data_IF_779883133419
#
_entry.id   IF_779883133419
#
_cell.length_a   1.000
_cell.length_b   1.000
_cell.length_c   1.000
_cell.angle_alpha   90.00
_cell.angle_beta   90.00
_cell.angle_gamma   90.00
#
_symmetry.space_group_name_H-M   'P 1'
#
loop_
_entity.id
_entity.type
_entity.pdbx_description
1 polymer ?
#
# COMPACT_ATOMS: atom_id res chain seq x y z
N UNK A 1 14.69 -33.64 -13.70
CA UNK A 1 12.98 -33.22 -14.00
C UNK A 1 12.26 -34.20 -14.11
N UNK A 2 12.13 -35.49 -14.44
CA UNK A 2 11.60 -36.66 -14.81
C UNK A 2 11.52 -37.05 -12.87
N UNK A 3 12.55 -37.29 -11.91
CA UNK A 3 11.94 -37.55 -10.64
C UNK A 3 12.03 -36.89 -9.78
N UNK A 4 11.36 -35.76 -9.50
CA UNK A 4 11.02 -34.41 -9.11
C UNK A 4 9.66 -34.53 -9.48
N UNK A 5 9.39 -34.47 -10.46
CA UNK A 5 7.80 -34.59 -11.64
C UNK A 5 6.47 -35.87 -10.18
N UNK A 6 7.88 -37.41 -10.56
CA UNK A 6 7.01 -37.90 -9.66
C UNK A 6 7.06 -37.80 -8.25
N UNK A 7 7.51 -37.49 -7.73
CA UNK A 7 7.97 -36.87 -6.02
C UNK A 7 6.80 -35.94 -6.11
N UNK A 8 6.36 -34.86 -6.62
CA UNK A 8 5.37 -34.22 -6.38
C UNK A 8 3.82 -34.68 -6.84
N UNK A 9 4.00 -35.90 -7.68
CA UNK A 9 2.64 -36.44 -8.33
C UNK A 9 2.09 -37.52 -6.98
N UNK A 10 3.17 -38.31 -6.29
CA UNK A 10 3.18 -39.17 -5.18
C UNK A 10 2.51 -38.61 -4.07
N UNK A 11 2.84 -37.19 -3.48
CA UNK A 11 2.77 -36.27 -2.82
C UNK A 11 1.03 -36.07 -3.14
N UNK A 12 0.51 -35.93 -4.38
CA UNK A 12 -0.70 -35.40 -4.81
C UNK A 12 -1.71 -36.99 -4.61
N UNK A 13 -1.02 -37.93 -4.81
CA UNK A 13 -1.67 -39.19 -4.94
C UNK A 13 -2.14 -39.67 -3.56
N UNK A 14 -1.17 -39.62 -2.38
CA UNK A 14 -1.33 -40.16 -0.83
C UNK A 14 -1.66 -39.37 0.01
N UNK A 15 -2.84 -38.11 -0.10
CA UNK A 15 -3.84 -37.38 0.04
C UNK A 15 -5.23 -37.92 0.12
N UNK A 16 -5.04 -38.89 -0.27
CA UNK A 16 -6.70 -39.93 -0.51
C UNK A 16 -7.31 -39.89 0.84
N UNK A 17 -6.82 -39.70 2.18
CA UNK A 17 -7.29 -39.65 3.66
C UNK A 17 -7.34 -38.07 4.02
N UNK A 18 -6.74 -37.23 3.48
CA UNK A 18 -6.84 -35.81 4.03
C UNK A 18 -7.81 -35.25 4.12
N UNK A 19 -8.47 -35.08 5.32
CA UNK A 19 -9.90 -34.56 5.91
C UNK A 19 -9.65 -33.10 5.26
N UNK A 20 -10.24 -32.48 4.44
CA UNK A 20 -10.24 -30.81 3.86
C UNK A 20 -11.41 -30.13 5.11
N UNK A 21 -10.75 -29.82 6.07
CA UNK A 21 -11.16 -29.75 7.75
C UNK A 21 -10.69 -27.95 7.63
N UNK A 22 -12.32 -27.28 7.12
CA UNK A 22 -11.76 -25.44 7.50
C UNK A 22 -10.98 -25.51 8.98
N UNK A 23 -9.90 -25.45 8.72
CA UNK A 23 -9.02 -24.92 10.25
C UNK A 23 -9.51 -23.21 10.82
N UNK A 24 -9.92 -23.30 11.51
CA UNK A 24 -10.26 -21.64 12.31
C UNK A 24 -8.79 -21.25 12.65
N UNK A 25 -7.85 -20.85 11.18
CA UNK A 25 -6.98 -20.06 10.73
C UNK A 25 -6.75 -18.51 11.18
N UNK A 26 -6.94 -18.58 12.75
CA UNK A 26 -7.06 -17.24 13.51
C UNK A 26 -7.75 -17.53 15.15
N UNK A 27 -8.27 -18.59 15.86
CA UNK A 27 -8.13 -18.45 17.12
C UNK A 27 -7.43 -18.77 18.30
N UNK A 28 -6.97 -17.60 18.55
CA UNK A 28 -5.77 -17.65 19.81
C UNK A 28 -5.95 -18.27 21.03
N UNK A 29 -7.02 -18.79 21.13
CA UNK A 29 -7.33 -19.60 22.15
C UNK A 29 -7.23 -20.89 22.19
N UNK A 30 -7.15 -21.48 20.93
CA UNK A 30 -6.96 -22.80 20.57
C UNK A 30 -6.00 -23.17 19.54
N UNK A 31 -5.09 -22.80 19.97
CA UNK A 31 -3.49 -23.43 19.11
C UNK A 31 -3.67 -25.07 18.65
N UNK A 32 -3.88 -25.64 19.82
CA UNK A 32 -4.13 -27.28 19.97
C UNK A 32 -5.60 -28.01 19.24
N UNK A 33 -6.23 -27.24 18.09
CA UNK A 33 -6.84 -27.81 17.18
C UNK A 33 -6.61 -29.17 16.48
N UNK A 34 -5.33 -29.27 16.85
CA UNK A 34 -5.23 -30.28 16.08
C UNK A 34 -3.99 -30.65 16.35
N UNK A 35 -3.68 -31.14 18.07
CA UNK A 35 -2.36 -32.14 18.41
C UNK A 35 -1.85 -32.93 17.19
N UNK A 36 -2.50 -33.77 16.57
CA UNK A 36 -2.07 -34.50 15.65
C UNK A 36 -1.92 -34.11 14.21
N UNK A 37 -1.19 -33.62 13.92
CA UNK A 37 -0.55 -32.77 12.52
C UNK A 37 -0.95 -33.63 11.30
N UNK A 38 -0.67 -33.21 9.97
CA UNK A 38 -0.73 -33.68 8.95
C UNK A 38 0.47 -34.79 8.66
N UNK A 39 2.03 -34.44 8.94
CA UNK A 39 2.52 -35.31 8.92
C UNK A 39 3.82 -34.67 9.88
N UNK A 40 3.93 -36.32 10.55
CA UNK A 40 4.84 -36.12 11.65
C UNK A 40 4.02 -36.23 12.80
N UNK A 41 3.10 -37.82 13.21
CA UNK A 41 3.03 -38.43 14.46
C UNK A 41 4.31 -38.82 15.30
N UNK A 42 4.59 -38.73 16.29
CA UNK A 42 5.74 -39.38 17.18
C UNK A 42 5.32 -40.60 17.39
N UNK A 43 6.47 -41.41 17.49
CA UNK A 43 6.56 -42.69 17.35
C UNK A 43 5.58 -43.21 18.26
N UNK A 44 4.61 -44.08 17.89
CA UNK A 44 3.76 -44.48 19.15
C UNK A 44 3.68 -44.74 20.39
N UNK A 45 3.83 -44.21 21.66
CA UNK A 45 4.38 -44.20 22.86
C UNK A 45 3.12 -43.79 23.66
N UNK A 46 2.59 -44.51 24.85
CA UNK A 46 1.88 -44.90 25.87
C UNK A 46 1.50 -43.25 26.51
N UNK A 47 0.62 -42.98 26.57
CA UNK A 47 -0.54 -41.53 26.86
C UNK A 47 -0.15 -41.34 28.42
N UNK A 48 0.61 -42.57 29.28
CA UNK A 48 1.10 -42.19 30.45
C UNK A 48 2.41 -42.02 31.08
N UNK A 49 3.48 -42.05 29.74
CA UNK A 49 4.67 -42.07 30.05
C UNK A 49 4.85 -40.34 30.14
N UNK A 50 6.06 -40.04 31.20
CA UNK A 50 6.02 -38.64 31.18
C UNK A 50 7.57 -38.72 30.55
N UNK A 51 8.24 -39.59 30.02
CA UNK A 51 9.57 -39.41 29.70
C UNK A 51 9.44 -39.66 27.67
N UNK A 52 7.90 -39.33 27.31
CA UNK A 52 7.70 -38.99 25.78
C UNK A 52 7.39 -37.83 25.54
N UNK A 53 7.08 -37.70 26.57
CA UNK A 53 6.90 -35.62 26.11
C UNK A 53 7.73 -34.61 25.62
N UNK A 54 9.10 -35.07 25.26
CA UNK A 54 9.71 -34.34 25.10
C UNK A 54 10.31 -34.79 23.70
N UNK A 55 9.87 -35.61 23.05
CA UNK A 55 10.14 -36.34 21.79
C UNK A 55 9.19 -36.11 20.65
N UNK A 56 7.89 -36.27 21.02
CA UNK A 56 6.41 -36.31 20.55
C UNK A 56 5.73 -35.45 20.06
N UNK A 57 6.05 -34.04 20.04
CA UNK A 57 5.53 -32.81 20.87
C UNK A 57 5.36 -31.75 20.05
N UNK A 58 5.80 -31.96 18.27
CA UNK A 58 6.18 -31.20 17.42
C UNK A 58 5.29 -32.10 16.04
N UNK A 59 4.14 -30.55 15.57
CA UNK A 59 3.55 -31.44 14.94
C UNK A 59 3.59 -30.19 13.53
N UNK A 60 3.39 -30.67 12.32
CA UNK A 60 3.13 -29.04 10.98
C UNK A 60 1.57 -29.64 10.76
N UNK A 61 1.55 -28.59 10.33
CA UNK A 61 0.26 -28.03 9.71
C UNK A 61 0.52 -27.12 8.36
N UNK A 62 0.10 -27.68 7.24
CA UNK A 62 0.18 -27.06 6.26
C UNK A 62 -1.01 -26.55 5.94
N UNK A 63 -1.37 -25.25 5.26
CA UNK A 63 -2.29 -24.95 4.37
C UNK A 63 -2.77 -24.00 3.08
N UNK A 64 -3.52 -23.72 2.90
CA UNK A 64 -3.68 -22.39 1.95
C UNK A 64 -4.48 -21.57 2.54
N UNK A 65 -4.85 -20.51 1.88
CA UNK A 65 -5.91 -19.40 2.36
C UNK A 65 -5.55 -17.96 1.21
N UNK A 66 -6.81 -18.16 0.70
CA UNK A 66 -6.91 -17.24 -0.56
C UNK A 66 -8.09 -16.46 -0.52
N UNK A 67 -7.96 -15.12 -1.44
CA UNK A 67 -9.03 -14.34 -1.39
C UNK A 67 -9.69 -13.16 -0.32
N UNK A 68 -8.52 -13.36 1.21
CA UNK A 68 -8.35 -12.00 1.65
C UNK A 68 -8.45 -10.93 1.38
N UNK A 69 -9.86 -10.02 1.44
CA UNK A 69 -10.15 -8.97 1.32
C UNK A 69 -9.67 -8.38 2.76
N UNK A 70 -8.89 -6.96 2.91
CA UNK A 70 -8.93 -5.99 3.65
C UNK A 70 -8.62 -4.66 3.53
N UNK A 71 -10.24 -4.55 3.60
CA UNK A 71 -10.62 -3.40 3.96
C UNK A 71 -10.57 -2.38 4.79
N UNK A 72 -9.70 -0.80 4.30
CA UNK A 72 -9.31 -0.18 5.23
C UNK A 72 -9.38 1.17 5.13
N UNK A 73 -10.13 2.38 6.01
CA UNK A 73 -9.94 3.51 6.08
C UNK A 73 -8.76 4.21 6.94
N UNK A 74 -7.44 3.95 5.93
CA UNK A 74 -5.80 4.76 6.27
C UNK A 74 -6.55 5.96 6.34
N UNK A 75 -5.35 6.68 7.29
CA UNK A 75 -4.74 8.17 7.04
C UNK A 75 -3.50 8.80 7.21
N UNK A 76 -3.50 9.75 6.26
CA UNK A 76 -2.16 10.02 5.83
C UNK A 76 -1.02 10.42 7.10
N UNK A 77 0.12 9.71 6.73
CA UNK A 77 0.90 10.64 8.15
C UNK A 77 2.07 11.50 7.19
N UNK A 78 1.95 12.90 7.44
CA UNK A 78 2.38 13.82 6.94
C UNK A 78 2.60 15.01 8.11
N UNK A 79 3.70 16.09 8.02
CA UNK A 79 3.89 17.19 8.17
C UNK A 79 2.79 18.05 7.58
N UNK A 80 2.60 19.07 9.19
CA UNK A 80 1.45 19.83 9.32
C UNK A 80 1.97 21.22 8.06
N UNK A 81 3.05 21.32 7.53
CA UNK A 81 3.81 21.78 6.38
C UNK A 81 4.04 20.79 5.34
N UNK A 82 4.30 21.90 3.75
CA UNK A 82 4.46 21.35 2.46
C UNK A 82 4.53 22.21 1.64
N UNK A 83 6.30 22.19 1.45
CA UNK A 83 7.37 23.25 0.88
C UNK A 83 6.72 23.02 -0.84
N UNK A 84 6.15 24.27 -0.81
CA UNK A 84 5.20 24.83 -2.62
C UNK A 84 5.53 26.02 -2.37
N UNK A 85 5.38 26.54 -3.58
CA UNK A 85 5.38 28.12 -4.60
C UNK A 85 4.08 28.46 -3.35
N UNK A 86 4.37 29.95 -3.51
CA UNK A 86 3.24 30.66 -3.07
C UNK A 86 1.97 30.71 -3.65
N UNK A 87 0.75 31.15 -3.03
CA UNK A 87 -0.06 30.60 -3.49
C UNK A 87 -0.56 31.96 -4.57
N UNK A 88 -1.17 31.93 -5.55
CA UNK A 88 -1.97 33.04 -6.25
C UNK A 88 -2.80 34.18 -5.50
N UNK A 89 -2.30 35.21 -5.91
CA UNK A 89 -3.54 36.04 -4.69
C UNK A 89 -4.77 37.09 -5.70
N UNK A 90 -4.89 38.30 -5.44
CA UNK A 90 -5.63 39.22 -6.05
C UNK A 90 -4.55 40.32 -6.54
N UNK A 91 -3.86 40.15 -6.02
CA UNK A 91 -2.55 41.31 -6.55
C UNK A 91 -1.66 40.74 -7.80
N UNK A 92 -1.95 39.48 -7.97
CA UNK A 92 -1.59 38.73 -9.10
C UNK A 92 -2.55 38.60 -10.74
N UNK A 93 -2.91 39.82 -11.00
CA UNK A 93 -3.81 40.32 -11.99
C UNK A 93 -3.20 40.75 -13.13
N UNK A 94 -4.10 40.27 -14.00
CA UNK A 94 -3.24 40.41 -15.49
C UNK A 94 -2.01 40.37 -16.12
N UNK A 95 -1.13 39.38 -16.15
CA UNK A 95 0.36 39.17 -15.97
C UNK A 95 1.01 38.96 -14.94
N UNK A 96 0.93 38.03 -14.23
CA UNK A 96 1.58 37.41 -13.14
C UNK A 96 2.76 38.04 -12.71
N UNK A 97 2.92 39.13 -11.69
CA UNK A 97 4.66 39.97 -11.72
C UNK A 97 5.81 39.02 -11.20
N UNK A 98 5.47 37.99 -10.45
CA UNK A 98 6.67 37.12 -10.15
C UNK A 98 6.36 35.74 -10.66
N UNK A 99 7.25 35.23 -11.22
CA UNK A 99 7.12 33.46 -11.33
C UNK A 99 7.34 32.71 -9.96
N UNK A 100 6.79 31.95 -9.62
CA UNK A 100 7.25 31.24 -8.26
C UNK A 100 8.49 30.15 -8.41
N UNK A 101 9.66 30.81 -8.62
CA UNK A 101 10.79 30.06 -8.16
C UNK A 101 11.37 29.43 -6.81
N UNK A 102 10.76 30.03 -6.05
CA UNK A 102 11.07 29.50 -4.52
C UNK A 102 10.06 28.62 -3.93
N UNK A 103 10.41 27.88 -3.00
CA UNK A 103 9.60 27.35 -2.21
C UNK A 103 9.15 27.94 -0.57
N UNK A 104 7.91 28.07 -0.75
CA UNK A 104 7.36 28.55 1.11
C UNK A 104 6.83 27.13 1.39
N UNK A 105 6.83 27.36 2.96
CA UNK A 105 6.30 26.27 3.34
C UNK A 105 4.58 26.94 4.08
N UNK A 106 3.88 25.67 3.71
CA UNK A 106 2.42 26.08 3.25
C UNK A 106 1.39 24.96 3.77
N UNK A 107 0.48 25.01 4.20
CA UNK A 107 -0.77 23.76 5.18
C UNK A 107 -0.53 22.66 3.99
N UNK A 108 -0.50 21.83 4.87
CA UNK A 108 -0.57 20.48 3.93
C UNK A 108 -1.92 19.98 3.46
N UNK A 109 -2.36 20.44 2.20
CA UNK A 109 -3.25 19.04 2.01
C UNK A 109 -3.66 17.81 2.37
N UNK A 110 -3.02 17.03 2.33
CA UNK A 110 -3.08 15.91 3.15
C UNK A 110 -3.13 15.86 4.57
N UNK A 111 -2.81 16.65 5.19
CA UNK A 111 -2.82 17.14 6.87
C UNK A 111 -3.97 16.69 7.83
N UNK A 112 -3.82 15.25 7.93
CA UNK A 112 -5.49 14.91 8.96
C UNK A 112 -6.64 14.24 7.75
N UNK A 113 -5.97 14.05 6.42
CA UNK A 113 -7.02 13.29 5.85
C UNK A 113 -7.05 12.01 5.52
N UNK A 114 -7.75 10.85 4.97
CA UNK A 114 -7.98 9.96 4.77
C UNK A 114 -8.32 9.45 3.66
N UNK A 115 -7.76 8.11 3.34
CA UNK A 115 -8.01 7.67 2.26
C UNK A 115 -10.01 6.95 2.17
N UNK A 116 -10.41 6.75 0.85
CA UNK A 116 -11.64 6.64 1.14
C UNK A 116 -11.61 4.93 1.14
N UNK A 117 -10.96 4.38 0.43
CA UNK A 117 -10.97 2.78 0.47
C UNK A 117 -9.41 2.39 0.12
N UNK A 118 -9.20 0.96 0.55
CA UNK A 118 -7.87 0.51 0.69
C UNK A 118 -7.83 -0.60 0.56
N UNK A 119 -7.71 -1.38 -0.17
CA UNK A 119 -8.23 -2.80 -0.40
C UNK A 119 -6.86 -3.54 -0.65
N UNK A 120 -7.01 -4.25 0.08
CA UNK A 120 -5.45 -5.52 -0.27
C UNK A 120 -6.32 -7.08 0.11
N UNK A 121 -5.91 -7.44 -1.47
CA UNK A 121 -6.21 -9.02 -1.75
C UNK A 121 -4.69 -9.86 -1.38
N UNK A 122 -4.78 -11.27 -0.73
CA UNK A 122 -3.96 -11.81 -0.54
C UNK A 122 -4.11 -13.69 -0.46
N UNK A 123 -3.22 -14.19 -1.49
CA UNK A 123 -3.21 -15.67 -1.83
C UNK A 123 -1.78 -15.93 -1.47
N UNK A 124 -1.99 -17.17 -0.11
CA UNK A 124 -1.15 -17.42 0.27
C UNK A 124 -1.19 -19.01 0.95
N UNK A 125 -0.35 -19.52 0.35
CA UNK A 125 0.46 -20.87 1.79
C UNK A 125 0.66 -20.45 3.10
N UNK A 126 -0.05 -21.18 4.25
CA UNK A 126 0.42 -21.47 5.31
C UNK A 126 0.89 -22.54 5.84
N UNK A 127 2.16 -22.41 6.89
CA UNK A 127 2.97 -23.30 7.08
C UNK A 127 2.61 -22.75 9.11
N UNK A 128 2.46 -23.96 9.69
CA UNK A 128 2.68 -24.07 11.23
C UNK A 128 3.29 -24.71 12.11
N UNK A 129 3.93 -24.72 12.57
CA UNK A 129 4.58 -25.92 13.51
C UNK A 129 4.42 -25.64 15.24
N UNK A 130 3.73 -26.31 15.50
CA UNK A 130 3.09 -26.56 16.64
C UNK A 130 4.37 -26.81 17.43
N UNK A 131 4.52 -26.42 19.00
CA UNK A 131 5.63 -27.33 19.72
C UNK A 131 4.54 -27.10 21.15
N UNK A 132 4.60 -28.39 22.03
CA UNK A 132 4.35 -28.71 23.01
C UNK A 132 2.54 -28.61 22.93
N UNK A 133 2.20 -28.63 21.72
CA UNK A 133 0.58 -28.53 21.76
C UNK A 133 -0.20 -26.95 22.66
N UNK A 134 0.92 -25.84 22.90
CA UNK A 134 0.08 -24.65 23.74
C UNK A 134 0.69 -23.72 22.60
N UNK A 135 2.48 -24.09 21.65
CA UNK A 135 2.62 -22.87 21.16
C UNK A 135 2.60 -22.96 19.40
N UNK A 136 2.21 -22.82 18.60
CA UNK A 136 2.75 -22.52 17.70
C UNK A 136 3.31 -21.16 16.72
N UNK A 137 4.41 -21.82 16.17
CA UNK A 137 5.35 -21.04 15.21
C UNK A 137 4.11 -21.37 14.03
N UNK A 138 3.56 -19.76 13.36
CA UNK A 138 3.61 -19.67 12.00
C UNK A 138 4.05 -19.00 10.96
N UNK A 139 4.01 -19.41 9.56
CA UNK A 139 4.56 -18.33 8.65
C UNK A 139 3.76 -18.39 7.39
N UNK A 140 3.32 -17.39 6.21
CA UNK A 140 2.87 -17.67 5.38
C UNK A 140 4.08 -16.88 4.80
N UNK A 141 3.57 -17.26 3.14
CA UNK A 141 4.26 -17.24 2.10
C UNK A 141 3.19 -16.94 0.77
N UNK A 142 3.40 -15.90 -0.01
CA UNK A 142 2.08 -15.78 -1.00
C UNK A 142 2.04 -14.05 -1.55
N UNK A 143 1.06 -14.22 -2.28
CA UNK A 143 1.04 -12.88 -3.17
C UNK A 143 0.18 -11.88 -2.55
N UNK A 144 0.29 -10.64 -2.63
CA UNK A 144 -0.94 -9.66 -2.61
C UNK A 144 -0.87 -8.70 -3.75
N UNK A 145 -1.59 -8.20 -4.15
CA UNK A 145 -2.09 -6.51 -5.12
C UNK A 145 -2.70 -6.01 -3.72
N UNK A 146 -2.96 -5.00 -4.30
CA UNK A 146 -4.08 -4.18 -4.24
C UNK A 146 -4.54 -2.89 -4.64
N UNK A 147 -5.36 -2.06 -4.08
CA UNK A 147 -6.43 -0.99 -4.51
C UNK A 147 -7.26 0.00 -3.73
N UNK A 148 -5.54 1.10 -3.46
CA UNK A 148 -5.89 2.11 -2.68
C UNK A 148 -6.71 3.34 -4.02
N UNK A 149 -7.21 4.00 -3.37
CA UNK A 149 -8.71 4.40 -3.51
C UNK A 149 -8.51 6.16 -2.63
N UNK A 150 -8.60 7.08 -3.07
CA UNK A 150 -8.73 8.34 -2.46
C UNK A 150 -8.76 9.77 -3.03
N UNK A 151 -9.16 11.19 -2.06
CA UNK A 151 -9.26 12.23 -2.90
C UNK A 151 -7.68 12.65 -2.74
N UNK A 152 -7.74 13.37 -3.85
CA UNK A 152 -6.41 14.19 -4.52
C UNK A 152 -5.66 15.30 -3.06
N UNK A 153 -6.38 15.53 -2.34
CA UNK A 153 -5.76 16.31 -1.06
C UNK A 153 -5.07 14.85 -0.29
N UNK A 154 -5.20 13.88 0.00
CA UNK A 154 -4.47 12.63 0.66
C UNK A 154 -3.38 12.44 -0.20
N UNK A 155 -2.99 12.97 -1.39
CA UNK A 155 -2.08 12.85 -2.18
C UNK A 155 -1.08 13.72 -2.68
N UNK A 156 -1.46 15.05 -1.89
CA UNK A 156 -0.68 16.09 -1.93
C UNK A 156 -0.42 16.49 -3.99
N UNK A 157 -1.97 16.41 -4.59
CA UNK A 157 -1.72 16.74 -6.15
C UNK A 157 -2.08 18.30 -6.13
N UNK A 158 -0.33 18.84 -6.57
CA UNK A 158 -0.26 20.11 -6.83
C UNK A 158 0.06 20.60 -8.37
N UNK A 159 0.12 21.60 -8.83
CA UNK A 159 0.14 21.56 -9.80
C UNK A 159 0.75 23.55 -10.01
N UNK A 160 1.49 24.32 -10.76
CA UNK A 160 2.06 25.38 -11.19
C UNK A 160 0.19 26.02 -12.36
N UNK A 161 -0.10 26.96 -11.61
CA UNK A 161 -0.60 27.53 -12.38
C UNK A 161 -0.85 29.30 -12.64
N UNK A 162 -0.56 29.42 -13.49
CA UNK A 162 0.39 31.39 -13.95
C UNK A 162 1.85 31.61 -13.62
N UNK A 163 2.36 31.77 -15.30
CA UNK A 163 3.86 31.79 -15.23
C UNK A 163 3.69 33.03 -15.90
N UNK A 164 4.76 34.05 -15.61
CA UNK A 164 5.08 34.93 -16.59
C UNK A 164 6.26 34.67 -17.36
N UNK A 165 6.73 33.83 -17.02
CA UNK A 165 8.02 32.95 -18.15
C UNK A 165 7.92 32.79 -19.68
N UNK A 166 7.96 33.42 -20.63
CA UNK A 166 8.11 33.33 -22.08
C UNK A 166 7.90 31.67 -21.90
N UNK A 167 6.97 30.82 -23.48
CA UNK A 167 6.89 29.64 -23.32
C UNK A 167 8.32 29.19 -23.99
N UNK A 168 9.54 29.97 -24.14
CA UNK A 168 10.60 29.63 -25.02
C UNK A 168 11.39 29.84 -23.90
N UNK A 169 11.55 29.63 -22.84
CA UNK A 169 11.79 29.95 -21.57
C UNK A 169 11.52 29.40 -20.57
N UNK A 170 10.52 28.43 -20.56
CA UNK A 170 10.24 27.35 -19.57
C UNK A 170 10.69 26.74 -18.82
N UNK A 171 11.61 25.89 -19.96
CA UNK A 171 12.47 24.58 -19.77
C UNK A 171 13.43 25.04 -18.54
N UNK A 172 13.75 26.44 -18.59
CA UNK A 172 15.08 26.75 -17.86
C UNK A 172 14.52 27.86 -16.62
N UNK A 173 13.29 27.72 -16.19
CA UNK A 173 12.77 29.09 -15.40
C UNK A 173 13.11 28.66 -13.86
N UNK A 174 13.02 27.00 -13.54
CA UNK A 174 13.10 26.12 -12.37
C UNK A 174 11.61 27.08 -11.67
N UNK A 175 10.15 26.84 -12.15
CA UNK A 175 9.07 27.05 -11.53
C UNK A 175 8.72 25.94 -10.60
N UNK A 176 8.04 26.42 -9.34
CA UNK A 176 7.60 25.24 -8.44
C UNK A 176 5.97 25.72 -8.28
N UNK A 177 4.96 24.45 -8.22
CA UNK A 177 4.28 24.25 -8.07
C UNK A 177 3.72 25.55 -7.26
N UNK A 178 2.34 25.96 -7.36
CA UNK A 178 2.06 26.75 -6.66
C UNK A 178 0.52 26.79 -6.24
N UNK A 179 -0.35 25.98 -6.25
CA UNK A 179 -1.80 25.46 -6.19
C UNK A 179 -1.90 23.91 -5.59
N UNK A 180 -2.68 23.64 -4.91
CA UNK A 180 -3.12 22.65 -4.73
C UNK A 180 -4.52 22.08 -5.33
N UNK A 181 -4.57 21.36 -5.12
CA UNK A 181 -5.51 20.40 -6.43
C UNK A 181 -6.42 19.24 -5.65
N UNK A 182 -7.80 19.88 -5.00
CA UNK A 182 -8.05 19.28 -4.15
C UNK A 182 -9.62 18.13 -3.96
N UNK A 183 -10.12 18.56 -5.39
CA UNK A 183 -11.00 18.28 -6.14
C UNK A 183 -10.62 17.48 -6.94
N UNK A 184 -10.19 16.18 -6.76
CA UNK A 184 -10.06 15.00 -7.56
C UNK A 184 -9.90 13.33 -7.23
N UNK A 185 -10.14 12.68 -7.71
CA UNK A 185 -10.38 11.03 -7.27
C UNK A 185 -9.03 10.69 -8.29
N UNK A 186 -8.32 10.19 -7.21
CA UNK A 186 -7.06 8.92 -7.38
C UNK A 186 -7.25 7.49 -6.84
N UNK A 187 -6.50 6.77 -7.82
CA UNK A 187 -6.88 5.21 -7.92
C UNK A 187 -5.44 4.86 -8.49
N UNK A 188 -5.31 4.35 -7.33
CA UNK A 188 -3.62 3.11 -7.77
C UNK A 188 -4.26 1.74 -7.34
N UNK A 189 -3.82 1.16 -8.97
CA UNK A 189 -3.54 -0.46 -8.84
C UNK A 189 -2.04 -0.88 -8.50
N UNK A 190 -1.92 -1.87 -8.08
CA UNK A 190 -0.68 -2.71 -7.50
C UNK A 190 -0.63 -3.85 -8.51
N UNK A 191 0.63 -4.11 -8.85
CA UNK A 191 1.19 -5.47 -9.50
C UNK A 191 0.81 -6.09 -8.14
N UNK A 192 0.96 -7.84 -8.73
CA UNK A 192 1.55 -8.97 -7.67
C UNK A 192 2.40 -9.07 -7.09
N UNK A 193 2.67 -8.84 -5.80
CA UNK A 193 4.17 -9.26 -5.43
C UNK A 193 4.13 -9.79 -4.06
N UNK A 194 5.34 -10.79 -4.09
CA UNK A 194 5.28 -11.10 -2.88
C UNK A 194 5.32 -11.00 -1.56
N UNK A 195 4.23 -11.06 -0.86
CA UNK A 195 4.23 -11.44 0.61
C UNK A 195 4.25 -12.39 1.41
N UNK A 196 4.81 -12.06 2.68
CA UNK A 196 4.96 -13.20 3.32
C UNK A 196 4.68 -12.79 5.00
N UNK A 197 4.32 -13.25 6.08
CA UNK A 197 3.92 -13.01 7.42
C UNK A 197 4.86 -14.70 8.51
N UNK A 198 5.01 -13.29 9.39
CA UNK A 198 5.48 -14.51 10.49
C UNK A 198 4.69 -14.42 11.89
N UNK A 199 4.24 -15.29 12.80
CA UNK A 199 3.39 -14.70 13.60
C UNK A 199 3.56 -16.15 14.82
N UNK A 200 3.70 -15.86 15.94
CA UNK A 200 2.94 -16.92 16.94
C UNK A 200 2.07 -17.05 17.50
N UNK A 201 1.46 -17.85 18.32
CA UNK A 201 0.42 -17.97 18.82
C UNK A 201 0.62 -19.18 20.19
N UNK A 202 0.05 -18.96 21.14
CA UNK A 202 0.30 -19.38 22.68
C UNK A 202 -1.17 -19.66 23.17
N UNK A 203 -1.36 -20.66 23.58
CA UNK A 203 -2.14 -20.51 25.13
C UNK A 203 -1.26 -20.26 26.40
N UNK A 204 -1.88 -19.27 26.85
CA UNK A 204 -1.50 -18.34 27.89
C UNK A 204 -1.76 -18.91 29.31
N UNK A 205 -3.22 -19.64 29.43
CA UNK A 205 -4.00 -20.14 30.27
C UNK A 205 -4.76 -21.15 30.37
N UNK A 206 -5.19 -22.07 30.64
CA UNK A 206 -5.97 -23.18 30.69
C UNK A 206 -6.70 -23.58 32.04
N UNK A 207 -7.88 -23.98 32.14
CA UNK A 207 -8.60 -24.14 33.65
C UNK A 207 -9.64 -25.03 33.42
N UNK A 208 -9.72 -26.43 33.21
CA UNK A 208 -10.69 -27.44 32.79
C UNK A 208 -10.69 -27.32 31.10
N UNK A 209 -11.79 -26.83 31.05
CA UNK A 209 -12.65 -26.71 29.31
C UNK A 209 -12.46 -25.22 29.02
N UNK A 210 -11.75 -24.59 30.11
CA UNK A 210 -11.35 -22.94 29.26
C UNK A 210 -9.95 -22.63 28.82
N UNK A 211 -9.50 -21.63 27.84
CA UNK A 211 -8.26 -21.97 27.52
C UNK A 211 -8.61 -20.44 27.18
N UNK A 212 -7.59 -20.00 27.76
CA UNK A 212 -6.84 -18.22 27.35
C UNK A 212 -5.61 -18.32 25.82
N UNK A 213 -5.80 -17.53 25.32
CA UNK A 213 -4.81 -17.35 24.43
C UNK A 213 -4.18 -15.76 23.27
N UNK A 214 -3.21 -16.12 22.99
CA UNK A 214 -2.60 -14.77 22.39
C UNK A 214 -2.07 -14.87 20.86
N UNK A 215 -2.02 -14.34 20.18
CA UNK A 215 -0.90 -14.51 18.85
C UNK A 215 -1.12 -12.96 18.37
N UNK A 216 0.33 -13.27 17.85
CA UNK A 216 1.14 -12.22 17.49
C UNK A 216 1.93 -12.60 15.94
N UNK A 217 1.10 -11.46 14.94
CA UNK A 217 2.09 -11.77 13.65
C UNK A 217 2.36 -10.23 12.78
N UNK A 218 3.20 -10.46 12.04
CA UNK A 218 3.71 -9.40 11.38
C UNK A 218 3.89 -9.75 9.57
N UNK A 219 3.23 -9.00 9.19
CA UNK A 219 3.16 -9.31 7.21
C UNK A 219 3.62 -8.27 6.97
N UNK A 220 4.41 -8.15 5.26
CA UNK A 220 5.19 -7.16 4.45
C UNK A 220 4.30 -7.89 3.27
N UNK A 221 4.80 -6.85 2.49
CA UNK A 221 5.22 -7.16 0.92
C UNK A 221 5.03 -5.83 0.35
N UNK A 222 5.67 -5.79 -0.61
CA UNK A 222 6.38 -4.58 -1.13
C UNK A 222 5.75 -4.31 -2.97
N UNK A 223 4.08 -4.25 -3.07
CA UNK A 223 3.99 -4.37 -4.52
C UNK A 223 4.18 -2.98 -5.29
N UNK A 224 4.28 -2.99 -6.92
CA UNK A 224 4.83 -1.75 -7.45
C UNK A 224 3.23 -1.41 -7.62
N UNK A 225 3.09 -0.26 -8.16
CA UNK A 225 1.92 0.53 -9.03
C UNK A 225 2.10 0.03 -9.76
N UNK A 226 1.08 -0.42 -10.94
CA UNK A 226 1.12 -0.74 -12.58
C UNK A 226 0.14 0.31 -12.68
N UNK A 227 -1.07 0.45 -12.41
CA UNK A 227 -1.57 1.65 -13.02
C UNK A 227 -1.79 2.15 -11.70
N UNK A 228 -1.90 4.03 -12.41
CA UNK A 228 -1.88 5.40 -11.92
C UNK A 228 -3.30 6.10 -12.30
N UNK A 229 -4.14 6.14 -11.43
CA UNK A 229 -5.98 7.19 -12.28
C UNK A 229 -6.01 8.46 -11.23
N UNK A 230 -5.50 9.31 -11.69
CA UNK A 230 -6.06 10.69 -11.61
C UNK A 230 -7.17 11.49 -12.36
N UNK A 231 -8.47 11.71 -11.58
CA UNK A 231 -9.24 12.20 -12.12
C UNK A 231 -9.27 13.73 -11.28
N UNK A 232 -9.58 14.76 -12.33
CA UNK A 232 -9.21 16.07 -11.61
C UNK A 232 -10.13 16.91 -12.43
N UNK A 233 -10.74 17.98 -12.22
CA UNK A 233 -11.44 19.34 -12.87
C UNK A 233 -10.66 19.27 -13.85
N UNK A 234 -9.34 20.10 -13.34
CA UNK A 234 -8.38 20.35 -13.95
C UNK A 234 -7.40 19.67 -14.57
N UNK A 235 -6.76 18.37 -14.54
CA UNK A 235 -6.50 17.94 -14.88
C UNK A 235 -6.69 16.23 -14.89
N UNK A 236 -6.93 15.30 -16.08
CA UNK A 236 -6.71 13.80 -15.87
C UNK A 236 -5.53 12.91 -16.85
N UNK A 237 -5.35 11.95 -16.15
CA UNK A 237 -4.07 11.08 -16.56
C UNK A 237 -3.79 9.82 -16.25
N UNK A 238 -3.63 8.77 -17.05
CA UNK A 238 -3.08 7.51 -16.34
C UNK A 238 -1.66 7.40 -16.94
N UNK A 239 -1.48 6.48 -15.84
CA UNK A 239 0.18 5.85 -16.01
C UNK A 239 0.37 4.65 -16.12
N UNK A 240 1.18 3.58 -16.82
CA UNK A 240 1.00 1.83 -16.85
C UNK A 240 2.49 2.32 -16.18
N UNK A 241 2.54 1.79 -15.09
CA UNK A 241 4.13 1.81 -14.52
C UNK A 241 4.46 2.87 -13.87
N UNK A 242 4.07 3.78 -13.49
CA UNK A 242 4.60 5.38 -13.23
C UNK A 242 6.11 4.98 -12.24
N UNK A 243 6.67 5.56 -13.02
CA UNK A 243 7.95 5.98 -12.33
C UNK A 243 7.85 7.65 -12.04
N UNK A 244 8.95 7.69 -11.02
CA UNK A 244 8.62 9.26 -10.11
C UNK A 244 10.16 9.11 -9.01
N UNK A 245 10.48 10.30 -8.37
CA UNK A 245 10.95 10.80 -7.90
C UNK A 245 11.15 10.91 -6.25
N UNK A 246 11.96 9.83 -5.96
CA UNK A 246 11.59 9.45 -4.64
C UNK A 246 12.90 10.66 -3.88
N UNK A 247 12.27 11.26 -2.48
CA UNK A 247 12.66 12.19 -2.29
C UNK A 247 13.41 13.65 -2.96
N UNK A 248 12.88 14.00 -3.95
CA UNK A 248 13.04 14.65 -4.54
C UNK A 248 12.40 16.41 -4.14
N UNK A 249 12.90 17.40 -4.24
CA UNK A 249 12.62 18.99 -3.48
C UNK A 249 11.91 19.17 -5.04
N UNK A 250 10.56 20.24 -4.92
CA UNK A 250 10.34 20.99 -5.84
C UNK A 250 11.86 22.03 -6.16
N UNK A 251 11.56 22.46 -7.83
CA UNK A 251 11.01 22.00 -8.92
C UNK A 251 11.62 20.49 -9.12
N UNK A 252 10.57 19.36 -9.75
CA UNK A 252 10.65 18.61 -10.59
C UNK A 252 11.60 19.16 -11.37
N UNK A 253 12.60 17.54 -12.54
CA UNK A 253 13.01 18.07 -13.64
C UNK A 253 11.97 18.55 -14.61
N UNK A 254 12.55 19.10 -15.88
CA UNK A 254 11.41 19.72 -16.32
C UNK A 254 10.94 18.66 -17.72
N UNK A 255 11.87 17.66 -17.46
CA UNK A 255 11.64 16.06 -18.47
C UNK A 255 10.88 15.33 -17.46
N UNK A 256 10.91 15.25 -16.58
CA UNK A 256 9.73 14.81 -16.07
C UNK A 256 8.09 14.32 -16.13
N UNK A 257 7.80 13.21 -16.64
CA UNK A 257 6.39 12.69 -17.41
C UNK A 257 6.55 12.91 -18.91
N UNK A 258 7.60 13.09 -19.56
CA UNK A 258 7.94 12.65 -20.75
C UNK A 258 8.92 11.35 -21.22
N UNK A 259 9.15 11.20 -22.07
CA UNK A 259 9.70 10.14 -23.00
C UNK A 259 11.65 10.07 -22.24
N UNK A 260 11.67 10.93 -22.52
CA UNK A 260 13.36 11.56 -22.00
C UNK A 260 13.64 11.64 -20.35
N UNK A 261 13.08 11.61 -19.30
CA UNK A 261 12.57 11.95 -18.09
C UNK A 261 14.03 11.40 -18.11
N UNK A 262 14.46 12.02 -16.94
CA UNK A 262 15.74 11.36 -16.32
C UNK A 262 14.89 10.25 -15.22
N UNK A 263 15.93 8.90 -15.30
CA UNK A 263 15.95 7.94 -14.01
C UNK A 263 14.89 7.91 -12.80
N UNK A 264 13.77 7.76 -13.22
CA UNK A 264 13.18 7.72 -12.32
C UNK A 264 12.80 6.09 -11.62
N UNK A 265 12.69 6.67 -10.02
CA UNK A 265 12.10 5.07 -9.81
C UNK A 265 10.86 4.15 -9.94
N UNK A 266 10.70 3.20 -10.02
CA UNK A 266 8.91 2.61 -10.27
C UNK A 266 8.36 3.15 -8.66
N UNK A 267 6.99 3.35 -9.14
CA UNK A 267 6.44 3.86 -7.91
C UNK A 267 5.98 2.41 -6.98
N UNK A 268 6.11 2.05 -5.85
CA UNK A 268 6.32 1.07 -5.04
C UNK A 268 5.72 1.03 -3.56
N UNK A 269 4.87 0.47 -2.87
CA UNK A 269 3.88 0.97 -1.75
C UNK A 269 5.08 -0.21 -1.10
N UNK A 270 5.40 0.08 -0.14
CA UNK A 270 5.61 -0.54 1.32
C UNK A 270 4.68 -1.00 2.42
N UNK A 271 4.17 -2.22 2.27
CA UNK A 271 3.08 -2.84 3.17
C UNK A 271 3.77 -3.50 4.03
N UNK A 272 3.32 -2.68 5.53
CA UNK A 272 3.84 -3.52 6.68
C UNK A 272 2.64 -3.32 7.81
N UNK A 273 2.30 -4.58 8.66
CA UNK A 273 1.39 -4.99 8.90
C UNK A 273 1.71 -5.91 10.47
N UNK A 274 1.26 -5.25 11.98
CA UNK A 274 1.43 -5.85 13.39
C UNK A 274 -0.14 -6.14 13.61
N UNK A 275 -0.14 -7.55 13.87
CA UNK A 275 -1.57 -7.60 14.31
C UNK A 275 -1.40 -8.53 15.60
N UNK A 276 -2.04 -8.14 16.39
CA UNK A 276 -2.13 -8.55 18.02
C UNK A 276 -3.10 -9.05 18.40
N UNK A 277 -3.82 -10.45 19.10
CA UNK A 277 -5.04 -10.92 19.34
C UNK A 277 -4.97 -11.78 20.60
N UNK A 278 -6.09 -11.63 21.33
CA UNK A 278 -6.05 -12.56 22.57
C UNK A 278 -7.60 -12.74 22.62
N UNK A 279 -7.91 -14.44 23.01
CA UNK A 279 -9.25 -14.84 22.95
C UNK A 279 -9.63 -15.89 23.99
N UNK A 280 -10.60 -15.92 24.76
CA UNK A 280 -10.92 -16.74 25.49
C UNK A 280 -12.04 -18.07 24.57
N UNK A 281 -11.30 -19.49 24.81
CA UNK A 281 -12.48 -20.36 24.38
C UNK A 281 -12.80 -21.18 25.47
N UNK A 282 -14.49 -22.30 25.37
CA UNK A 282 -14.43 -22.75 26.10
C UNK A 282 -15.06 -24.09 25.71
N UNK A 283 -14.39 -25.83 25.85
CA UNK A 283 -15.23 -26.31 25.12
C UNK A 283 -15.85 -27.43 25.84
N UNK A 284 -17.22 -27.50 24.93
CA UNK A 284 -18.17 -27.80 24.94
C UNK A 284 -18.64 -29.13 24.61
N UNK A 285 -17.95 -29.83 24.65
CA UNK A 285 -18.50 -31.66 24.33
C UNK A 285 -17.97 -31.76 22.68
N UNK A 286 -19.21 -31.10 21.85
CA UNK A 286 -18.93 -31.25 20.16
C UNK A 286 -18.53 -29.95 19.76
N UNK A 287 -18.87 -28.23 21.07
CA UNK A 287 -19.04 -27.06 20.47
C UNK A 287 -17.62 -26.38 21.41
N UNK A 288 -16.87 -25.76 20.35
CA UNK A 288 -15.98 -24.61 21.14
C UNK A 288 -16.23 -23.38 21.11
N UNK A 289 -17.58 -22.52 21.65
CA UNK A 289 -17.26 -21.01 21.59
C UNK A 289 -16.05 -20.36 21.77
N UNK A 290 -15.57 -19.30 20.42
CA UNK A 290 -14.51 -18.56 21.69
C UNK A 290 -15.10 -17.05 21.34
N UNK A 291 -14.32 -16.56 22.08
CA UNK A 291 -14.35 -14.56 21.85
C UNK A 291 -13.44 -14.10 21.81
N UNK A 292 -13.15 -13.36 21.07
CA UNK A 292 -11.90 -12.50 20.93
C UNK A 292 -11.60 -11.22 20.44
N UNK A 293 -10.32 -10.17 20.97
CA UNK A 293 -9.99 -9.14 20.22
C UNK A 293 -8.83 -9.36 18.95
N UNK A 294 -8.76 -8.72 18.40
CA UNK A 294 -7.56 -8.12 17.86
C UNK A 294 -7.66 -6.61 17.17
N UNK A 295 -6.62 -6.57 17.41
CA UNK A 295 -5.59 -5.16 17.02
C UNK A 295 -4.75 -5.46 16.06
N UNK A 296 -4.80 -4.97 15.05
CA UNK A 296 -4.26 -4.35 13.75
C UNK A 296 -3.95 -3.22 13.32
N UNK A 297 -2.17 -2.77 13.02
CA UNK A 297 -1.66 -1.71 12.73
C UNK A 297 -1.13 -1.79 11.36
N UNK A 298 -1.62 -1.03 10.30
CA UNK A 298 -0.88 -1.40 8.80
C UNK A 298 -0.36 -0.12 8.55
N UNK A 299 1.26 -0.34 8.03
CA UNK A 299 1.45 1.32 7.22
C UNK A 299 1.50 0.85 5.65
N UNK A 300 1.54 1.68 4.73
CA UNK A 300 1.45 1.56 3.84
C UNK A 300 2.76 2.82 3.72
N UNK A 301 3.64 2.71 3.07
CA UNK A 301 4.85 3.38 3.04
C UNK A 301 5.24 3.60 0.81
N UNK A 302 5.27 4.90 0.54
CA UNK A 302 5.87 5.02 -0.80
C UNK A 302 6.80 5.96 -0.91
N UNK A 303 7.63 5.77 -0.08
CA UNK A 303 9.25 6.55 -0.07
C UNK A 303 8.55 8.09 -0.59
N UNK A 304 7.50 8.32 -0.59
CA UNK A 304 7.05 9.89 -0.55
C UNK A 304 7.52 10.76 -2.25
N UNK A 305 7.48 8.91 -2.75
CA UNK A 305 7.74 9.62 -4.44
C UNK A 305 6.72 10.07 -5.21
N UNK A 306 7.17 11.46 -5.73
CA UNK A 306 6.55 12.35 -6.98
C UNK A 306 6.63 12.08 -8.19
N UNK A 307 5.28 11.84 -8.56
CA UNK A 307 4.75 11.50 -10.28
C UNK A 307 4.09 12.71 -11.03
N UNK A 308 4.83 13.19 -11.83
CA UNK A 308 4.84 14.25 -13.05
C UNK A 308 3.76 13.67 -13.85
N UNK A 309 2.68 14.81 -14.36
CA UNK A 309 2.19 13.97 -15.21
C UNK A 309 2.72 14.16 -16.60
N UNK A 310 1.86 12.81 -17.44
CA UNK A 310 2.86 12.93 -18.19
C UNK A 310 2.69 13.90 -19.30
N UNK A 311 3.85 14.23 -20.44
CA UNK A 311 3.87 15.20 -21.30
C UNK A 311 4.27 15.10 -22.45
N UNK A 312 4.40 15.68 -23.69
CA UNK A 312 4.95 15.72 -24.54
C UNK A 312 6.62 16.41 -24.91
N UNK A 313 7.52 15.64 -25.15
CA UNK A 313 8.65 16.31 -25.56
C UNK A 313 8.94 17.34 -26.06
N UNK A 314 7.94 17.60 -27.24
CA UNK A 314 8.06 18.76 -27.41
C UNK A 314 6.56 18.86 -28.10
N UNK A 315 5.79 20.32 -28.25
CA UNK A 315 4.41 20.50 -28.41
C UNK A 315 3.79 20.21 -29.98
N UNK A 316 2.75 19.41 -29.41
CA UNK A 316 1.55 19.17 -31.05
C UNK A 316 0.84 19.72 -31.13
N UNK A 317 0.29 20.67 -31.98
CA UNK A 317 -0.46 22.45 -32.28
C UNK A 317 -0.34 22.85 -31.07
N UNK A 318 0.55 23.41 -30.61
CA UNK A 318 1.07 24.25 -29.83
C UNK A 318 0.92 24.01 -27.95
N UNK A 319 0.21 22.14 -27.91
CA UNK A 319 0.25 21.85 -27.08
C UNK A 319 1.27 20.54 -26.14
N UNK A 320 1.30 21.20 -25.16
CA UNK A 320 2.43 19.88 -24.27
C UNK A 320 1.95 19.02 -23.54
N UNK A 321 1.07 19.13 -23.11
CA UNK A 321 -0.08 17.85 -22.46
C UNK A 321 -1.31 17.85 -23.72
N UNK A 322 -1.81 16.78 -23.98
CA UNK A 322 -2.99 16.22 -24.31
C UNK A 322 -4.00 15.85 -23.22
N UNK A 323 -4.16 16.64 -22.12
CA UNK A 323 -5.86 17.07 -21.63
C UNK A 323 -5.31 18.73 -21.11
N UNK A 324 -5.53 20.06 -21.68
CA UNK A 324 -5.80 20.82 -22.09
C UNK A 324 -6.01 21.35 -20.02
N UNK A 325 -5.27 21.86 -19.38
CA UNK A 325 -5.18 22.57 -18.05
C UNK A 325 -6.73 23.79 -18.74
N UNK A 326 -7.24 24.22 -17.22
CA UNK A 326 -8.17 24.82 -17.53
C UNK A 326 -7.75 26.49 -17.83
N UNK A 327 -7.64 26.93 -18.95
CA UNK A 327 -7.98 28.37 -19.46
C UNK A 327 -8.11 29.60 -18.41
N UNK A 328 -7.75 30.30 -17.93
CA UNK A 328 -8.53 31.48 -17.22
C UNK A 328 -9.52 32.33 -17.72
N UNK A 329 -8.88 33.65 -17.90
CA UNK A 329 -9.75 34.63 -18.68
C UNK A 329 -9.93 34.49 -20.08
N UNK A 330 -8.88 33.61 -20.70
CA UNK A 330 -8.74 33.12 -21.97
C UNK A 330 -7.91 34.05 -23.00
N UNK A 331 -7.38 35.19 -22.30
CA UNK A 331 -6.75 35.94 -23.06
C UNK A 331 -5.31 35.48 -23.47
N UNK A 332 -5.14 34.97 -24.84
CA UNK A 332 -3.79 34.39 -25.25
C UNK A 332 -3.45 35.87 -25.47
N UNK A 333 -2.00 36.16 -24.86
CA UNK A 333 -1.11 37.18 -24.98
C UNK A 333 -0.56 36.70 -26.11
N UNK A 334 -0.12 37.08 -27.19
CA UNK A 334 0.74 36.88 -28.45
C UNK A 334 2.00 36.15 -28.33
N UNK A 335 2.20 35.12 -29.03
CA UNK A 335 3.38 34.70 -28.44
C UNK A 335 4.93 34.56 -28.71
N UNK A 336 5.19 34.77 -27.40
CA UNK A 336 6.98 35.28 -27.32
C UNK A 336 6.36 36.27 -26.50
N UNK A 337 5.78 36.45 -25.59
CA UNK A 337 5.52 37.60 -24.89
C UNK A 337 5.59 36.97 -23.46
N UNK A 338 5.67 37.57 -22.15
CA UNK A 338 5.85 37.91 -20.91
C UNK A 338 4.45 37.19 -20.92
N UNK A 339 3.77 36.61 -19.94
CA UNK A 339 2.85 35.81 -19.62
C UNK A 339 1.98 34.98 -20.48
N UNK A 340 2.33 34.69 -21.46
CA UNK A 340 1.66 33.86 -22.75
C UNK A 340 1.05 32.64 -21.88
N UNK A 341 1.85 32.33 -21.07
CA UNK A 341 1.41 30.66 -20.21
C UNK A 341 0.33 31.39 -18.89
N UNK A 342 0.22 32.28 -18.67
CA UNK A 342 -0.40 33.55 -17.40
C UNK A 342 -1.65 32.42 -17.13
N UNK A 343 -2.69 32.06 -18.53
CA UNK A 343 -3.58 31.74 -17.59
C UNK A 343 -4.19 30.04 -17.85
N UNK A 344 -2.55 29.31 -18.08
CA UNK A 344 -2.63 27.58 -17.91
C UNK A 344 -2.01 27.33 -16.87
N UNK A 345 -2.78 25.62 -16.82
CA UNK A 345 -1.87 25.13 -15.61
C UNK A 345 -0.46 24.21 -16.45
N UNK A 346 0.57 24.42 -15.95
CA UNK A 346 1.71 24.10 -16.67
C UNK A 346 2.51 22.89 -15.94
N UNK A 347 2.54 22.46 -14.92
CA UNK A 347 2.74 21.35 -14.24
C UNK A 347 1.63 21.00 -13.53
N UNK A 348 1.62 19.57 -13.68
CA UNK A 348 0.61 19.25 -12.31
C UNK A 348 1.94 17.61 -12.05
N UNK A 349 2.06 17.57 -10.76
CA UNK A 349 2.74 16.39 -10.26
C UNK A 349 1.87 16.18 -8.70
N UNK A 350 1.96 14.78 -8.26
CA UNK A 350 1.47 13.72 -7.47
C UNK A 350 2.33 13.68 -6.51
N UNK A 351 2.32 13.72 -5.38
CA UNK A 351 2.92 12.38 -3.84
C UNK A 351 2.47 12.08 -3.43
N UNK A 352 2.87 10.11 -3.12
CA UNK A 352 1.99 9.35 -2.47
C UNK A 352 2.87 9.63 -1.08
N UNK A 353 2.31 9.63 -0.11
CA UNK A 353 2.15 9.65 0.69
C UNK A 353 1.85 8.62 1.58
N UNK A 354 3.19 8.44 2.83
CA UNK A 354 2.94 7.61 4.08
C UNK A 354 1.34 7.70 4.41
N UNK A 355 1.16 6.23 5.19
CA UNK A 355 -0.40 5.93 5.40
C UNK A 355 -0.53 5.35 6.90
N UNK A 356 -1.16 5.27 7.38
CA UNK A 356 -0.95 4.35 8.86
C UNK A 356 -2.66 4.35 9.14
N UNK A 357 -3.07 2.78 9.32
CA UNK A 357 -4.10 2.70 10.30
C UNK A 357 -4.39 3.67 11.39
N UNK A 358 -5.69 4.09 11.84
CA UNK A 358 -6.17 5.10 12.93
C UNK A 358 -5.69 3.92 14.37
N UNK A 359 -4.81 5.05 14.98
CA UNK A 359 -5.38 4.25 16.42
C UNK A 359 -6.50 4.41 17.04
N UNK A 360 -6.23 2.90 17.22
CA UNK A 360 -7.86 2.66 17.65
C UNK A 360 -8.20 3.43 19.36
#
# INVERSE_FOLDING_TARGET
MKKLLKSVLVFAALSSASSLQALPVGNPAEPSLMIDGILWEGFGGDPCDPCTTWCDAISLRLGYYGDYVFDRVLKTDVNKEFEMGAAPTVTDVAGLQTDPTTTTPRSNPAYGKHFQDAEMFTNAAFMALNIWDRFDVFCTLGATNGYPKGNSASFNLVGLFGTKTQASAFDAAKLVPNVSLSQADVELYTDTAFAWSVGARAALWECGCATLGASFQYAQSKPKVEELNVLCNAAEFTINKPKGYVNQDFPLDIKAGTENAPTGKDASIDYHEWQASLALSYRLNMFTPYIGVKWSRASFDADTIRIAQPKLAAAILDVTTLNPTIAGKGTLTSGGQDNELADTMQIVSMQINKMKSRKS
#
